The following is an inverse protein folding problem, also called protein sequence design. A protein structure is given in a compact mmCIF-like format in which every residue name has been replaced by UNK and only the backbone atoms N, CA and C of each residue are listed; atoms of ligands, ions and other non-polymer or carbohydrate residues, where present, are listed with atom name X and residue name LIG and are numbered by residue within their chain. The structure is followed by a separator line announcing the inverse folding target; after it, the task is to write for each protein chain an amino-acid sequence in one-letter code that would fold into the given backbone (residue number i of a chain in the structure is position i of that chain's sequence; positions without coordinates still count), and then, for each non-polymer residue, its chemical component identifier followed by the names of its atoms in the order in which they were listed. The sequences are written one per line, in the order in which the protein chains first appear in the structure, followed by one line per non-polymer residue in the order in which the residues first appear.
data_IF_644757832891
#
_entry.id   IF_644757832891
#
_cell.length_a   1.000
_cell.length_b   1.000
_cell.length_c   1.000
_cell.angle_alpha   90.00
_cell.angle_beta   90.00
_cell.angle_gamma   90.00
#
_symmetry.space_group_name_H-M   'P 1'
#
loop_
_entity.id
_entity.type
_entity.pdbx_description
1 polymer ?
#
# COMPACT_ATOMS: atom_id res chain seq x y z
N UNK A 1 43.49 31.81 29.15
CA UNK A 1 42.44 31.25 28.71
C UNK A 1 40.78 31.42 27.93
N UNK A 2 41.31 31.44 26.68
CA UNK A 2 40.01 31.71 25.45
C UNK A 2 39.15 30.26 25.42
N UNK A 3 38.18 30.44 26.22
CA UNK A 3 36.83 29.56 25.44
C UNK A 3 36.16 29.88 24.93
N UNK A 4 36.37 29.21 23.42
CA UNK A 4 36.02 29.38 22.33
C UNK A 4 34.58 28.47 22.06
N UNK A 5 33.42 29.09 22.43
CA UNK A 5 32.38 28.31 22.95
C UNK A 5 31.59 27.37 20.86
N UNK A 6 32.29 26.46 20.55
CA UNK A 6 31.25 25.79 19.76
C UNK A 6 29.75 25.86 20.02
N UNK A 7 29.11 26.91 19.26
CA UNK A 7 27.82 26.81 18.72
C UNK A 7 27.61 25.70 17.95
N UNK A 8 26.84 24.39 18.11
CA UNK A 8 26.51 23.65 17.15
C UNK A 8 25.50 23.85 16.71
N UNK A 9 25.79 24.39 15.18
CA UNK A 9 24.73 24.48 14.33
C UNK A 9 23.56 23.62 14.39
N UNK A 10 22.34 23.67 14.55
CA UNK A 10 21.41 22.32 14.38
C UNK A 10 21.17 21.90 13.16
N UNK A 11 21.69 21.29 12.55
CA UNK A 11 21.17 21.14 10.85
C UNK A 11 19.75 21.34 10.83
N UNK A 12 19.63 22.42 10.01
CA UNK A 12 18.44 22.07 9.22
C UNK A 12 17.38 20.64 9.11
N UNK A 13 16.53 20.71 10.54
CA UNK A 13 15.49 19.55 10.10
C UNK A 13 15.13 19.32 8.85
N UNK A 14 15.08 18.47 7.55
CA UNK A 14 14.64 18.74 6.32
C UNK A 14 13.32 18.84 6.51
N UNK A 15 13.06 19.72 5.32
CA UNK A 15 11.58 20.17 5.00
C UNK A 15 10.74 19.10 4.61
N UNK A 16 9.82 18.94 5.30
CA UNK A 16 8.61 17.85 5.42
C UNK A 16 8.01 17.91 3.99
N UNK A 17 7.76 17.03 2.87
CA UNK A 17 6.89 17.75 1.97
C UNK A 17 5.64 17.58 2.16
N UNK A 18 5.13 16.90 3.33
CA UNK A 18 3.57 16.69 3.37
C UNK A 18 2.95 18.09 4.25
N UNK A 19 4.04 18.37 5.05
CA UNK A 19 3.52 19.90 5.46
C UNK A 19 3.53 20.86 4.84
N UNK A 20 4.26 20.37 3.80
CA UNK A 20 4.46 22.26 2.64
C UNK A 20 3.19 21.59 2.02
N UNK A 21 2.85 20.42 1.39
CA UNK A 21 1.37 20.35 0.83
C UNK A 21 0.25 20.65 2.08
N UNK A 22 0.26 20.82 3.03
CA UNK A 22 -1.40 21.10 4.42
C UNK A 22 -1.06 22.72 4.03
N UNK A 23 0.43 23.10 4.33
CA UNK A 23 0.56 24.25 4.42
C UNK A 23 0.03 24.89 2.91
N UNK A 24 0.00 24.48 1.82
CA UNK A 24 -0.20 24.91 0.45
C UNK A 24 -1.24 24.70 0.03
N UNK A 25 -2.20 23.66 0.87
CA UNK A 25 -3.69 23.83 0.93
C UNK A 25 -4.79 24.32 1.41
N UNK A 26 -4.00 24.64 2.60
CA UNK A 26 -4.62 25.53 3.42
C UNK A 26 -5.13 26.67 2.66
N UNK A 27 -3.41 27.45 2.62
CA UNK A 27 -3.66 28.75 1.81
C UNK A 27 -4.53 29.09 0.43
N UNK A 28 -4.60 27.83 -0.04
CA UNK A 28 -5.38 27.80 -1.43
C UNK A 28 -6.75 27.43 -1.21
N UNK A 29 -7.53 27.26 0.18
CA UNK A 29 -8.48 27.12 0.67
C UNK A 29 -8.82 28.54 1.70
N UNK A 30 -8.23 29.55 1.42
CA UNK A 30 -8.10 30.78 2.12
C UNK A 30 -8.01 31.21 3.70
N UNK A 31 -7.55 30.10 4.50
CA UNK A 31 -6.64 30.19 6.04
C UNK A 31 -5.29 30.79 5.56
N UNK A 32 -4.61 31.37 6.44
CA UNK A 32 -3.37 31.40 6.32
C UNK A 32 -2.66 30.87 7.44
N UNK A 33 -1.55 30.08 6.95
CA UNK A 33 -0.84 28.80 7.41
C UNK A 33 0.46 29.25 8.08
N UNK A 34 0.45 30.89 8.09
CA UNK A 34 1.43 31.50 8.39
C UNK A 34 2.89 30.96 7.66
N UNK A 35 4.42 31.43 7.74
CA UNK A 35 5.59 30.83 7.10
C UNK A 35 5.74 29.60 6.96
N UNK A 36 6.04 29.54 4.89
CA UNK A 36 6.31 28.07 4.57
C UNK A 36 7.45 27.81 4.71
N UNK A 37 7.29 27.18 6.10
CA UNK A 37 8.90 26.85 7.08
C UNK A 37 8.76 25.29 6.81
N UNK A 38 7.94 24.30 6.00
CA UNK A 38 7.61 23.32 6.16
C UNK A 38 7.75 22.51 7.33
N UNK A 39 7.33 22.97 8.46
CA UNK A 39 7.25 22.79 9.86
C UNK A 39 5.45 23.03 10.38
N UNK A 40 4.69 21.86 11.41
CA UNK A 40 4.06 22.08 11.96
C UNK A 40 4.34 23.26 13.06
N UNK A 41 3.88 24.19 12.87
CA UNK A 41 3.92 25.51 14.21
C UNK A 41 2.24 25.61 14.53
N UNK A 42 2.12 26.66 15.68
CA UNK A 42 0.74 26.87 16.06
C UNK A 42 0.05 28.23 15.57
N UNK A 43 0.78 28.35 14.00
CA UNK A 43 -0.03 29.03 13.64
C UNK A 43 -0.95 28.52 12.61
N UNK A 44 -0.33 26.89 12.03
CA UNK A 44 -0.81 26.34 11.01
C UNK A 44 -2.19 25.22 12.01
N UNK A 45 -1.84 24.87 13.12
CA UNK A 45 -2.61 24.74 14.19
C UNK A 45 -4.20 25.77 14.35
N UNK A 46 -4.00 26.85 13.95
CA UNK A 46 -4.70 28.06 14.14
C UNK A 46 -5.84 28.21 12.80
N UNK A 47 -4.81 27.81 11.69
CA UNK A 47 -5.67 27.97 10.40
C UNK A 47 -6.34 27.02 10.40
N UNK A 48 -5.92 25.35 10.55
CA UNK A 48 -6.71 24.39 10.74
C UNK A 48 -7.43 24.43 11.69
N UNK A 49 -7.73 24.67 12.90
CA UNK A 49 -8.92 25.42 13.36
C UNK A 49 -9.81 25.77 12.99
N UNK A 50 -9.59 27.14 12.60
CA UNK A 50 -10.52 28.10 12.08
C UNK A 50 -10.93 27.37 10.88
N UNK A 51 -10.29 26.32 10.01
CA UNK A 51 -10.96 25.82 8.77
C UNK A 51 -12.08 24.57 9.87
N UNK A 52 -11.32 23.98 10.48
CA UNK A 52 -12.58 22.86 10.84
C UNK A 52 -13.83 23.41 12.21
N UNK A 53 -13.35 24.79 12.72
CA UNK A 53 -14.22 25.21 13.33
C UNK A 53 -15.15 26.18 13.26
N UNK A 54 -14.93 27.11 12.04
CA UNK A 54 -15.99 27.48 10.90
C UNK A 54 -17.32 26.82 10.25
N UNK A 55 -16.72 25.74 10.72
CA UNK A 55 -17.84 24.54 9.98
C UNK A 55 -19.07 24.37 10.75
N UNK A 56 -19.17 24.37 11.91
CA UNK A 56 -20.52 24.31 12.74
C UNK A 56 -20.38 23.34 13.54
N UNK A 57 -20.63 22.10 13.08
CA UNK A 57 -20.11 20.89 13.21
C UNK A 57 -18.86 20.18 12.59
N UNK A 58 -18.32 19.27 13.66
CA UNK A 58 -16.97 18.66 13.13
C UNK A 58 -16.62 18.67 11.58
N UNK A 59 -15.68 18.56 11.00
CA UNK A 59 -15.29 18.75 10.05
C UNK A 59 -15.85 17.55 9.18
N UNK A 60 -16.73 17.73 8.07
CA UNK A 60 -17.06 16.41 7.19
C UNK A 60 -16.85 15.13 7.09
N UNK A 61 -17.28 13.80 7.80
CA UNK A 61 -16.68 12.74 6.77
C UNK A 61 -15.43 12.55 7.60
N UNK A 62 -14.38 12.00 6.78
CA UNK A 62 -12.98 11.07 7.72
C UNK A 62 -11.75 12.42 7.98
N UNK A 63 -12.33 13.75 7.50
CA UNK A 63 -11.11 14.94 7.98
C UNK A 63 -11.70 15.19 9.59
N UNK A 64 -12.76 14.94 10.43
CA UNK A 64 -13.43 14.52 12.17
C UNK A 64 -12.55 13.59 12.17
N UNK A 65 -11.91 12.57 11.85
CA UNK A 65 -11.86 11.37 12.37
C UNK A 65 -9.77 11.50 12.30
N UNK A 66 -9.92 12.35 11.70
CA UNK A 66 -8.01 12.38 11.71
C UNK A 66 -7.25 12.33 12.71
N UNK A 67 -6.21 11.70 13.04
CA UNK A 67 -5.52 12.52 14.07
C UNK A 67 -4.94 13.89 13.89
N UNK A 68 -4.90 14.60 15.40
CA UNK A 68 -4.43 15.97 15.31
C UNK A 68 -2.96 16.29 14.29
N UNK A 69 -2.62 17.25 13.93
CA UNK A 69 -2.29 18.05 12.80
C UNK A 69 -0.68 17.57 13.35
N UNK A 70 0.27 17.09 13.01
CA UNK A 70 1.78 16.83 13.71
C UNK A 70 2.50 16.27 12.24
N UNK A 71 3.89 16.93 12.56
CA UNK A 71 4.70 16.01 11.35
C UNK A 71 4.45 14.70 10.73
N UNK A 72 4.09 13.69 11.83
CA UNK A 72 3.81 12.53 11.21
C UNK A 72 2.51 12.01 10.98
N UNK A 73 1.48 13.11 11.26
CA UNK A 73 0.17 12.58 10.79
C UNK A 73 0.20 13.69 9.35
N UNK A 74 0.77 14.96 8.89
CA UNK A 74 0.54 15.40 8.12
C UNK A 74 0.42 14.88 6.52
N UNK A 75 0.96 13.68 6.38
CA UNK A 75 0.75 12.72 5.30
C UNK A 75 -1.35 12.38 5.27
N UNK A 76 -1.62 12.32 6.57
CA UNK A 76 -3.03 11.95 6.36
C UNK A 76 -4.01 13.14 5.86
N UNK A 77 -3.64 14.58 6.64
CA UNK A 77 -4.02 16.16 6.31
C UNK A 77 -4.28 16.23 4.83
N UNK A 78 -2.71 15.99 4.32
CA UNK A 78 -2.24 16.19 2.69
C UNK A 78 -3.00 15.46 1.53
N UNK A 79 -3.34 14.18 2.22
CA UNK A 79 -4.64 13.20 1.57
C UNK A 79 -5.71 13.63 1.56
N UNK A 80 -6.47 13.46 2.63
CA UNK A 80 -7.78 14.21 2.95
C UNK A 80 -8.52 15.45 2.48
N UNK A 81 -7.14 16.36 2.72
CA UNK A 81 -7.63 17.74 2.37
C UNK A 81 -8.19 17.51 0.88
N UNK A 82 -7.24 16.90 0.14
CA UNK A 82 -7.29 16.99 -1.69
C UNK A 82 -8.32 16.58 -2.06
N UNK A 83 -9.23 16.09 -1.03
CA UNK A 83 -10.24 15.56 -1.34
C UNK A 83 -11.67 16.22 -1.28
N UNK A 84 -11.75 17.69 -0.87
CA UNK A 84 -12.26 18.52 -0.46
C UNK A 84 -12.66 19.08 -2.01
N UNK A 85 -11.14 19.39 -2.87
CA UNK A 85 -11.83 20.26 -3.86
C UNK A 85 -10.36 19.77 -4.69
N UNK A 86 -10.59 19.01 -6.10
CA UNK A 86 -9.72 18.54 -6.84
C UNK A 86 -8.30 19.34 -7.27
N UNK A 87 -8.32 20.77 -7.15
CA UNK A 87 -7.64 21.84 -7.08
C UNK A 87 -6.38 22.00 -5.98
N UNK A 88 -6.14 21.10 -4.74
CA UNK A 88 -5.72 21.26 -4.28
C UNK A 88 -4.60 19.65 -4.09
N UNK A 89 -5.45 19.01 -4.93
CA UNK A 89 -3.66 17.75 -5.60
C UNK A 89 -2.65 17.84 -5.87
N UNK A 90 -2.58 19.30 -6.56
CA UNK A 90 -1.66 19.71 -7.03
C UNK A 90 -0.13 20.21 -6.24
N UNK A 91 -0.76 20.43 -4.59
CA UNK A 91 0.29 20.71 -3.54
C UNK A 91 0.40 19.04 -3.06
N UNK A 92 -0.17 17.93 -3.61
CA UNK A 92 0.53 16.41 -2.79
C UNK A 92 1.88 16.01 -3.62
N UNK A 93 3.15 15.85 -2.69
CA UNK A 93 4.06 15.30 -3.71
C UNK A 93 3.87 13.95 -4.45
N UNK A 94 3.12 13.29 -4.36
CA UNK A 94 2.52 12.58 -5.87
C UNK A 94 1.84 13.01 -7.17
N UNK A 95 1.52 14.20 -7.47
CA UNK A 95 1.83 15.11 -7.99
C UNK A 95 3.22 15.11 -9.31
N UNK A 96 3.81 15.27 -8.99
CA UNK A 96 5.49 15.08 -9.15
C UNK A 96 5.29 13.66 -9.76
N UNK A 97 6.31 12.88 -10.96
CA UNK A 97 6.93 11.57 -11.14
C UNK A 97 7.48 10.95 -10.21
N UNK A 98 7.06 9.66 -10.25
CA UNK A 98 7.97 8.63 -9.06
C UNK A 98 9.26 8.63 -9.37
N UNK A 99 10.53 8.51 -8.18
CA UNK A 99 11.39 8.30 -8.15
C UNK A 99 11.90 6.52 -8.85
N UNK A 100 12.17 6.34 -9.95
CA UNK A 100 12.46 5.14 -10.56
C UNK A 100 13.53 5.30 -11.10
N UNK A 101 14.78 3.67 -10.29
CA UNK A 101 15.66 3.68 -10.73
C UNK A 101 15.77 2.10 -11.35
N UNK A 102 16.60 2.20 -12.69
CA UNK A 102 16.84 0.32 -12.85
C UNK A 102 17.93 0.81 -13.67
N UNK A 103 18.65 -0.68 -14.08
CA UNK A 103 19.68 -0.61 -15.18
C UNK A 103 19.44 -0.26 -16.80
N UNK A 104 18.40 -0.79 -17.11
CA UNK A 104 18.01 -1.08 -18.30
C UNK A 104 17.20 0.28 -18.65
N UNK A 105 17.63 1.19 -19.46
CA UNK A 105 16.38 2.40 -20.14
C UNK A 105 14.99 1.70 -20.30
N UNK A 106 14.57 1.03 -20.95
CA UNK A 106 13.60 0.34 -21.49
C UNK A 106 12.58 -0.17 -19.84
N UNK A 107 13.44 -0.51 -19.29
CA UNK A 107 12.78 -1.34 -17.69
C UNK A 107 12.32 -0.27 -17.52
N UNK A 108 13.14 1.08 -16.80
CA UNK A 108 12.65 2.04 -16.54
C UNK A 108 11.26 2.64 -16.86
N UNK A 109 11.17 2.66 -18.47
CA UNK A 109 9.91 3.06 -19.37
C UNK A 109 8.76 2.37 -18.96
N UNK A 110 9.09 1.02 -19.13
CA UNK A 110 7.74 0.12 -18.68
C UNK A 110 7.47 0.61 -17.17
N UNK A 111 8.11 0.31 -16.11
CA UNK A 111 7.79 0.66 -14.68
C UNK A 111 6.84 1.70 -14.89
N UNK A 112 7.58 3.34 -15.58
CA UNK A 112 6.78 4.59 -15.51
C UNK A 112 5.71 4.12 -16.03
N UNK A 113 5.24 3.59 -17.35
CA UNK A 113 3.94 3.38 -17.88
C UNK A 113 3.28 2.88 -17.05
N UNK A 114 3.53 1.59 -16.49
CA UNK A 114 3.17 0.40 -15.73
C UNK A 114 2.62 0.94 -14.62
N UNK A 115 2.94 2.00 -13.52
CA UNK A 115 3.03 2.76 -12.40
C UNK A 115 2.07 3.58 -12.83
N UNK A 116 2.01 4.51 -13.51
CA UNK A 116 0.63 5.70 -14.43
C UNK A 116 -0.21 4.85 -14.46
N UNK A 117 -0.81 3.78 -14.90
CA UNK A 117 -2.07 3.07 -14.74
C UNK A 117 -2.93 2.50 -13.70
N UNK A 118 -1.49 1.84 -12.96
CA UNK A 118 -1.92 1.65 -11.22
C UNK A 118 -2.45 2.68 -10.98
N UNK A 119 -1.41 3.65 -10.85
CA UNK A 119 -2.18 5.07 -10.09
C UNK A 119 -3.40 5.46 -10.58
N UNK A 120 -3.42 5.58 -11.83
CA UNK A 120 -4.77 5.73 -12.40
C UNK A 120 -5.72 5.30 -11.90
N UNK A 121 -5.97 3.61 -11.96
CA UNK A 121 -6.69 2.74 -11.51
C UNK A 121 -7.11 2.90 -9.85
N UNK A 122 -5.82 2.97 -8.78
CA UNK A 122 -6.56 3.44 -7.55
C UNK A 122 -6.87 4.27 -7.31
N UNK A 123 -6.85 5.79 -8.19
CA UNK A 123 -7.26 7.26 -8.11
C UNK A 123 -8.52 6.87 -8.31
N UNK A 124 -9.18 6.63 -9.65
CA UNK A 124 -10.33 6.39 -10.22
C UNK A 124 -11.17 5.52 -10.40
N UNK A 125 -10.60 3.95 -9.75
CA UNK A 125 -11.40 3.05 -10.10
C UNK A 125 -11.41 3.11 -8.21
N UNK A 126 -10.37 2.48 -7.60
CA UNK A 126 -10.71 2.52 -6.33
C UNK A 126 -10.89 3.40 -5.42
N UNK A 127 -11.06 4.63 -5.63
CA UNK A 127 -10.42 6.31 -4.99
C UNK A 127 -10.43 5.95 -3.90
N UNK A 128 -8.71 5.88 -4.14
CA UNK A 128 -7.83 5.49 -2.69
C UNK A 128 -6.37 6.00 -3.12
N UNK A 129 -6.53 7.31 -3.23
CA UNK A 129 -5.60 8.30 -3.71
C UNK A 129 -4.37 8.06 -2.85
N UNK A 130 -3.07 8.17 -2.90
CA UNK A 130 -1.89 8.38 -2.01
C UNK A 130 -1.64 9.65 -2.19
N UNK A 131 -1.09 10.48 -1.61
CA UNK A 131 -0.19 11.57 -1.18
C UNK A 131 1.01 11.67 -1.39
N UNK A 132 2.03 10.47 -0.86
CA UNK A 132 3.33 9.95 -1.30
C UNK A 132 3.88 10.16 -2.90
N UNK A 133 4.92 10.43 -2.78
CA UNK A 133 5.69 10.59 -4.06
C UNK A 133 6.83 9.14 -3.67
N UNK A 134 6.47 7.87 -4.41
CA UNK A 134 7.07 7.00 -4.13
C UNK A 134 8.06 6.86 -4.61
N UNK A 135 9.52 5.92 -4.45
CA UNK A 135 10.74 5.48 -4.89
C UNK A 135 10.19 3.96 -5.40
N UNK A 136 10.64 4.05 -6.80
CA UNK A 136 11.40 2.33 -7.52
C UNK A 136 12.06 1.79 -7.50
N UNK A 137 12.98 0.49 -7.04
CA UNK A 137 14.20 0.77 -7.69
C UNK A 137 14.07 -1.11 -8.22
N UNK A 138 14.32 -1.07 -9.44
CA UNK A 138 14.49 -2.82 -10.29
C UNK A 138 15.62 -3.09 -10.39
N UNK A 139 15.83 -4.26 -10.27
CA UNK A 139 17.40 -5.03 -10.19
C UNK A 139 17.10 -6.75 -11.24
N UNK A 140 18.29 -7.03 -11.82
CA UNK A 140 17.97 -8.01 -12.50
C UNK A 140 18.93 -9.70 -11.50
N UNK A 141 19.60 -9.05 -10.98
CA UNK A 141 20.44 -9.83 -9.71
C UNK A 141 20.72 -8.72 -8.38
N UNK A 142 21.20 -9.69 -7.23
CA UNK A 142 21.16 -8.72 -6.08
C UNK A 142 22.24 -7.80 -6.13
N UNK A 143 23.51 -8.00 -6.90
CA UNK A 143 24.19 -6.39 -7.23
C UNK A 143 23.75 -5.47 -8.15
N UNK A 144 22.77 -5.23 -9.13
CA UNK A 144 22.42 -4.45 -9.93
C UNK A 144 20.89 -3.65 -8.96
N UNK A 145 20.61 -4.98 -8.26
CA UNK A 145 19.01 -4.04 -7.23
C UNK A 145 19.36 -3.52 -6.15
N UNK A 146 20.95 -4.00 -5.34
CA UNK A 146 21.58 -3.13 -4.32
C UNK A 146 22.03 -1.70 -5.34
N UNK A 147 22.39 -1.42 -6.17
CA UNK A 147 22.98 -0.37 -6.39
C UNK A 147 21.94 0.71 -7.09
N UNK A 148 20.63 0.47 -7.99
CA UNK A 148 19.50 0.62 -8.05
C UNK A 148 18.68 1.79 -6.86
N UNK A 149 18.83 0.36 -5.80
CA UNK A 149 17.94 0.83 -4.71
C UNK A 149 19.06 1.62 -3.74
N UNK A 150 20.06 2.38 -4.13
CA UNK A 150 21.15 3.05 -3.62
C UNK A 150 20.76 4.30 -4.41
N UNK A 151 20.57 4.74 -5.55
CA UNK A 151 20.51 5.77 -6.30
C UNK A 151 19.36 6.28 -6.44
N UNK A 152 17.99 5.41 -5.63
CA UNK A 152 16.92 5.54 -5.51
C UNK A 152 16.73 6.53 -4.09
N UNK A 153 17.40 5.80 -3.29
CA UNK A 153 17.55 6.56 -1.44
C UNK A 153 18.07 8.00 -1.69
N UNK A 154 19.31 8.19 -2.38
CA UNK A 154 19.75 9.43 -3.09
C UNK A 154 18.73 10.55 -3.47
N UNK A 155 18.32 9.65 -4.22
CA UNK A 155 17.26 10.52 -5.41
C UNK A 155 15.77 11.42 -4.62
N UNK A 156 15.47 10.43 -3.48
CA UNK A 156 14.43 10.50 -2.06
C UNK A 156 15.21 11.78 -0.99
N UNK A 157 16.27 11.72 -1.28
CA UNK A 157 16.65 12.81 0.10
C UNK A 157 17.31 11.83 1.18
N UNK A 158 16.46 10.85 1.19
CA UNK A 158 16.73 9.70 2.18
C UNK A 158 18.01 9.14 2.73
N UNK A 159 18.38 8.70 4.15
CA UNK A 159 19.58 8.67 4.55
C UNK A 159 19.95 6.64 3.78
N UNK A 160 21.15 6.32 3.69
CA UNK A 160 21.34 4.78 3.35
C UNK A 160 20.41 4.37 4.29
N UNK A 161 19.81 3.08 3.81
CA UNK A 161 19.24 2.26 4.84
C UNK A 161 20.24 0.83 4.17
N UNK A 162 20.30 0.22 4.98
CA UNK A 162 21.00 -1.11 4.44
C UNK A 162 19.35 -2.43 4.44
N UNK A 163 19.39 -2.19 2.92
CA UNK A 163 18.27 -3.45 2.53
C UNK A 163 19.27 -4.96 1.82
N UNK A 164 19.97 -5.20 2.16
CA UNK A 164 20.61 -6.33 1.78
C UNK A 164 20.10 -8.00 1.82
N UNK A 165 19.66 -7.73 3.61
CA UNK A 165 19.28 -9.05 3.50
C UNK A 165 17.35 -9.50 2.27
N UNK A 166 16.82 -8.03 2.68
CA UNK A 166 15.83 -8.19 1.82
C UNK A 166 15.77 -8.50 0.28
N UNK A 167 17.36 -7.72 -0.41
CA UNK A 167 17.27 -8.01 -1.54
C UNK A 167 17.93 -9.26 -1.92
N UNK A 168 18.83 -9.86 -1.24
CA UNK A 168 19.19 -10.98 -1.06
C UNK A 168 17.88 -11.82 -1.49
N UNK A 169 17.30 -11.82 -0.58
CA UNK A 169 15.76 -12.72 -0.39
C UNK A 169 14.89 -12.63 -1.49
N UNK A 170 14.42 -10.97 -2.22
CA UNK A 170 13.73 -11.06 -3.37
C UNK A 170 14.32 -11.69 -4.78
N UNK A 171 15.82 -11.77 -4.49
CA UNK A 171 16.46 -12.33 -6.02
C UNK A 171 17.22 -14.07 -5.76
N UNK A 172 16.66 -14.54 -4.63
CA UNK A 172 16.91 -15.67 -4.68
C UNK A 172 15.91 -16.70 -5.20
N UNK A 173 14.73 -16.00 -5.93
CA UNK A 173 13.62 -17.04 -6.28
C UNK A 173 14.11 -17.04 -7.78
N UNK A 174 13.81 -18.70 -7.96
CA UNK A 174 14.14 -19.41 -9.19
C UNK A 174 13.06 -18.62 -10.01
N UNK A 175 13.42 -18.16 -11.67
CA UNK A 175 12.56 -17.70 -12.57
C UNK A 175 11.19 -16.57 -11.67
N UNK A 176 10.79 -15.45 -12.64
CA UNK A 176 10.01 -14.75 -12.64
C UNK A 176 10.69 -13.38 -11.91
N UNK A 177 9.72 -13.16 -11.03
CA UNK A 177 10.14 -11.89 -10.07
C UNK A 177 9.46 -11.99 -8.43
N UNK A 178 9.90 -10.97 -7.86
CA UNK A 178 9.82 -11.24 -6.48
C UNK A 178 9.52 -9.32 -5.97
N UNK A 179 9.00 -8.31 -5.67
CA UNK A 179 8.49 -7.36 -4.75
C UNK A 179 8.32 -7.27 -3.30
N UNK A 180 9.41 -6.20 -3.00
CA UNK A 180 8.93 -5.53 -1.53
C UNK A 180 8.81 -4.51 -1.43
N UNK A 181 7.96 -4.11 -0.45
CA UNK A 181 7.58 -2.98 -0.53
C UNK A 181 7.47 -2.24 1.02
N UNK A 182 8.25 -1.20 1.36
CA UNK A 182 8.33 -0.37 2.53
C UNK A 182 7.45 1.01 2.49
N UNK A 183 7.41 1.70 3.25
CA UNK A 183 7.16 3.08 3.73
C UNK A 183 7.12 4.08 2.35
N UNK A 184 6.39 4.42 1.31
CA UNK A 184 6.91 5.44 0.32
C UNK A 184 8.42 4.88 -0.81
N UNK A 185 8.93 3.37 -0.68
CA UNK A 185 9.03 2.62 -1.69
C UNK A 185 9.05 1.04 -1.81
N UNK A 186 9.39 0.90 -2.93
CA UNK A 186 9.09 -0.65 -3.19
C UNK A 186 10.03 -1.09 -3.97
N UNK A 187 10.86 -1.89 -3.45
CA UNK A 187 12.14 -2.84 -5.02
C UNK A 187 11.14 -4.25 -5.92
N UNK A 188 11.89 -4.69 -6.59
CA UNK A 188 11.71 -5.52 -7.40
C UNK A 188 12.79 -6.00 -8.04
N UNK A 189 12.84 -7.83 -7.75
CA UNK A 189 14.14 -7.81 -8.34
C UNK A 189 13.02 -9.36 -9.43
N UNK A 190 14.00 -9.35 -11.14
CA UNK A 190 13.33 -10.26 -11.47
C UNK A 190 14.00 -11.09 -12.30
N UNK A 191 14.45 -12.00 -13.26
CA UNK A 191 14.70 -12.74 -13.67
C UNK A 191 15.66 -11.33 -14.75
N UNK A 192 16.73 -11.97 -15.08
CA UNK A 192 17.37 -11.59 -16.45
C UNK A 192 16.88 -11.87 -17.77
N UNK A 193 16.80 -10.40 -18.32
CA UNK A 193 15.99 -10.23 -19.33
C UNK A 193 17.03 -10.44 -20.83
N UNK A 194 16.90 -11.38 -21.55
CA UNK A 194 17.48 -11.26 -22.89
C UNK A 194 17.63 -9.82 -23.52
N UNK A 195 16.43 -9.04 -23.46
CA UNK A 195 16.63 -8.30 -24.10
C UNK A 195 15.04 -7.42 -24.01
N UNK A 196 15.55 -5.83 -23.76
CA UNK A 196 14.53 -4.91 -23.35
C UNK A 196 14.25 -4.32 -24.45
N UNK A 197 13.62 -4.87 -25.46
CA UNK A 197 12.86 -3.96 -26.35
C UNK A 197 11.42 -3.85 -26.52
N UNK A 198 10.58 -3.35 -27.94
CA UNK A 198 9.34 -3.16 -27.63
C UNK A 198 8.18 -4.44 -27.69
N UNK A 199 8.60 -5.98 -28.02
CA UNK A 199 8.01 -6.63 -27.99
C UNK A 199 7.76 -7.14 -26.22
N UNK A 200 9.40 -6.81 -25.64
CA UNK A 200 9.03 -6.89 -24.26
C UNK A 200 8.11 -6.08 -23.67
N UNK A 201 8.74 -5.19 -23.60
CA UNK A 201 7.99 -3.38 -22.97
C UNK A 201 6.44 -3.93 -23.54
N UNK A 202 5.63 -4.40 -24.46
CA UNK A 202 4.33 -4.85 -24.38
C UNK A 202 3.63 -5.87 -23.80
N UNK A 203 4.62 -6.88 -23.79
CA UNK A 203 4.58 -8.03 -22.58
C UNK A 203 4.29 -7.65 -21.70
N UNK A 204 5.89 -7.22 -20.54
CA UNK A 204 5.67 -6.42 -19.54
C UNK A 204 4.06 -5.95 -19.11
N UNK A 205 3.54 -5.63 -19.86
CA UNK A 205 2.26 -5.03 -19.28
C UNK A 205 1.06 -6.01 -18.64
N UNK A 206 0.90 -7.08 -19.03
CA UNK A 206 0.59 -8.55 -18.33
C UNK A 206 1.06 -8.84 -16.73
N UNK A 207 2.27 -8.45 -16.75
CA UNK A 207 2.50 -9.31 -15.34
C UNK A 207 3.13 -8.30 -14.71
N UNK A 208 3.72 -7.02 -15.24
CA UNK A 208 4.31 -5.85 -14.30
C UNK A 208 3.57 -4.89 -14.02
N UNK A 209 1.94 -4.55 -14.68
CA UNK A 209 0.65 -3.99 -14.01
C UNK A 209 0.68 -4.65 -12.68
N UNK A 210 0.19 -5.91 -12.22
CA UNK A 210 -0.78 -6.46 -11.48
C UNK A 210 0.57 -6.28 -10.33
N UNK A 211 1.85 -7.05 -10.49
CA UNK A 211 2.98 -6.80 -9.31
C UNK A 211 3.28 -5.58 -8.80
N UNK A 212 2.69 -4.30 -9.51
CA UNK A 212 2.74 -2.86 -9.28
C UNK A 212 1.79 -2.15 -8.07
N UNK A 213 0.93 -2.76 -8.93
CA UNK A 213 -0.88 -2.81 -8.40
C UNK A 213 -0.82 -3.61 -6.71
N UNK A 214 -0.08 -4.90 -6.65
CA UNK A 214 0.45 -5.65 -5.18
C UNK A 214 1.34 -4.69 -4.48
N UNK A 215 2.18 -4.18 -5.11
CA UNK A 215 3.05 -3.14 -4.25
C UNK A 215 2.61 -1.78 -3.82
N UNK A 216 1.81 -1.21 -4.63
CA UNK A 216 1.29 -0.20 -4.43
C UNK A 216 0.27 -0.20 -3.66
N UNK A 217 -0.46 -1.10 -3.42
CA UNK A 217 -1.48 -1.63 -2.36
C UNK A 217 -0.52 -1.23 -1.14
N UNK A 218 0.34 -2.01 -0.98
CA UNK A 218 1.43 -1.90 0.60
C UNK A 218 1.85 -0.19 0.60
N UNK A 219 2.47 0.25 -0.25
CA UNK A 219 2.20 1.90 0.04
C UNK A 219 1.15 2.67 0.77
N UNK A 220 0.11 2.37 0.09
CA UNK A 220 -1.03 2.25 0.23
C UNK A 220 -1.67 2.54 1.97
N UNK A 221 -1.58 1.33 2.40
CA UNK A 221 -1.63 0.48 3.51
C UNK A 221 -0.95 1.16 4.74
N UNK A 222 0.41 1.55 4.52
CA UNK A 222 1.34 2.11 5.25
C UNK A 222 1.32 3.78 5.12
N UNK A 223 0.56 4.51 4.34
CA UNK A 223 0.39 5.66 4.12
C UNK A 223 -1.07 5.75 4.90
N UNK A 224 -1.87 5.21 4.84
CA UNK A 224 -3.54 5.42 5.19
C UNK A 224 -3.24 4.78 6.96
N UNK A 225 -2.47 3.93 7.15
CA UNK A 225 -2.63 3.22 8.34
C UNK A 225 -1.64 4.60 9.31
N UNK A 226 -0.82 5.48 9.13
CA UNK A 226 -0.08 6.15 9.81
C UNK A 226 1.65 5.67 9.79
N UNK A 227 1.61 4.82 8.76
CA UNK A 227 2.52 3.96 9.09
C UNK A 227 4.00 4.88 8.35
N UNK A 228 3.48 5.24 7.36
CA UNK A 228 4.17 6.66 6.60
C UNK A 228 5.39 7.26 7.56
N UNK A 229 6.94 7.21 7.13
CA UNK A 229 8.46 7.88 7.90
C UNK A 229 8.43 6.73 8.46
N UNK A 230 8.16 5.64 8.54
CA UNK A 230 8.00 4.50 9.42
C UNK A 230 9.17 3.42 8.70
N UNK A 231 10.29 3.74 8.07
CA UNK A 231 11.07 3.48 7.32
C UNK A 231 12.26 2.55 7.72
N UNK A 232 11.95 1.36 8.29
CA UNK A 232 12.79 0.21 8.74
C UNK A 232 13.00 -0.75 8.03
N UNK A 233 14.37 -1.32 7.82
CA UNK A 233 14.96 -2.31 6.97
C UNK A 233 14.05 -3.87 6.97
N UNK A 234 13.53 -3.51 8.27
CA UNK A 234 12.97 -5.15 9.21
C UNK A 234 11.12 -4.78 9.07
N UNK A 235 10.87 -6.04 7.84
CA UNK A 235 9.73 -6.23 7.88
C UNK A 235 8.84 -6.77 8.84
N UNK A 236 9.67 -7.67 9.57
CA UNK A 236 9.07 -8.14 10.76
C UNK A 236 8.36 -6.89 12.02
N UNK A 237 9.04 -5.85 11.75
CA UNK A 237 8.21 -5.07 12.93
C UNK A 237 6.50 -4.26 12.43
N UNK A 238 6.45 -4.94 11.67
CA UNK A 238 4.76 -4.26 10.90
C UNK A 238 3.98 -5.87 11.25
N UNK A 239 4.59 -6.75 11.44
CA UNK A 239 3.52 -7.48 12.58
C UNK A 239 2.96 -7.30 14.03
N UNK A 240 3.64 -6.42 14.89
CA UNK A 240 2.59 -6.22 15.82
C UNK A 240 1.73 -4.91 15.64
N UNK A 241 1.62 -4.62 14.59
CA UNK A 241 0.41 -3.57 14.34
C UNK A 241 -0.65 -4.11 13.33
N UNK A 242 -0.74 -5.48 12.54
CA UNK A 242 -1.39 -6.20 11.58
C UNK A 242 -1.34 -7.05 11.73
N UNK A 243 -2.37 -7.89 11.51
CA UNK A 243 -2.47 -9.57 10.91
C UNK A 243 -1.58 -9.65 9.21
N UNK A 244 -0.56 -9.92 9.24
CA UNK A 244 0.21 -10.43 7.90
C UNK A 244 -0.48 -11.02 6.66
N UNK A 245 -1.53 -12.02 7.05
CA UNK A 245 -2.05 -12.38 6.60
C UNK A 245 -3.59 -11.30 5.65
N UNK A 246 -3.83 -10.13 5.90
CA UNK A 246 -4.73 -9.17 5.97
C UNK A 246 -3.48 -8.52 5.17
N UNK A 247 -2.63 -7.81 5.07
CA UNK A 247 -1.93 -7.31 4.79
C UNK A 247 -1.77 -7.48 3.38
N UNK A 248 -1.19 -8.49 3.30
CA UNK A 248 -0.94 -9.52 1.74
C UNK A 248 -2.32 -10.11 0.92
N UNK A 249 -3.04 -10.34 1.29
CA UNK A 249 -4.39 -10.89 1.16
C UNK A 249 -4.83 -9.52 0.39
N UNK A 250 -5.27 -8.64 0.86
CA UNK A 250 -5.63 -7.32 0.73
C UNK A 250 -4.77 -7.05 -0.64
N UNK A 251 -3.41 -6.65 -0.48
CA UNK A 251 -2.76 -6.97 -2.24
C UNK A 251 -2.98 -7.66 -3.23
N UNK A 252 -3.04 -9.17 -2.97
CA UNK A 252 -3.58 -10.08 -3.82
C UNK A 252 -5.15 -9.57 -4.36
N UNK A 253 -6.21 -9.09 -3.32
CA UNK A 253 -6.88 -9.07 -3.54
C UNK A 253 -7.08 -7.30 -4.99
N UNK A 254 -6.70 -6.71 -4.76
CA UNK A 254 -6.08 -5.27 -5.23
C UNK A 254 -5.21 -5.99 -6.47
N UNK A 255 -4.40 -6.76 -6.85
CA UNK A 255 -3.90 -7.56 -7.56
C UNK A 255 -4.45 -7.72 -9.06
N UNK A 256 -5.83 -8.68 -8.07
CA UNK A 256 -6.37 -9.54 -8.95
C UNK A 256 -7.71 -8.42 -9.63
N UNK A 257 -8.19 -7.63 -8.81
CA UNK A 257 -9.15 -6.47 -9.19
C UNK A 257 -8.38 -5.28 -9.96
N UNK A 258 -7.12 -5.10 -10.16
CA UNK A 258 -6.39 -4.43 -11.11
C UNK A 258 -6.42 -5.13 -12.83
N UNK A 259 -6.04 -6.64 -12.65
CA UNK A 259 -6.20 -7.52 -13.98
C UNK A 259 -7.35 -7.67 -14.39
N UNK A 260 -8.91 -7.64 -13.52
CA UNK A 260 -9.80 -7.90 -14.07
C UNK A 260 -10.19 -6.46 -14.92
N UNK A 261 -9.84 -5.24 -14.24
CA UNK A 261 -10.40 -4.08 -14.40
C UNK A 261 -9.86 -3.69 -16.08
N UNK A 262 -8.17 -3.39 -15.46
CA UNK A 262 -7.24 -3.38 -16.86
C UNK A 262 -6.58 -4.38 -17.74
N UNK A 263 -6.75 -5.39 -17.42
CA UNK A 263 -6.35 -6.90 -18.52
C UNK A 263 -7.78 -7.53 -18.91
N UNK A 264 -8.98 -7.59 -18.61
CA UNK A 264 -9.74 -8.08 -18.82
C UNK A 264 -9.46 -9.71 -18.90
N UNK A 265 -9.11 -9.74 -17.50
CA UNK A 265 -8.76 -11.21 -16.93
C UNK A 265 -9.56 -11.31 -15.98
N UNK A 266 -10.03 -12.79 -15.72
CA UNK A 266 -11.66 -13.45 -15.24
C UNK A 266 -10.58 -13.64 -14.11
N UNK A 267 -11.84 -12.80 -12.57
CA UNK A 267 -11.52 -13.02 -11.29
C UNK A 267 -11.53 -14.46 -11.01
N UNK A 268 -10.89 -15.60 -9.92
CA UNK A 268 -11.14 -16.14 -9.32
C UNK A 268 -12.60 -16.40 -9.00
N UNK A 269 -13.12 -17.38 -8.56
CA UNK A 269 -14.31 -17.79 -7.69
C UNK A 269 -13.72 -18.41 -6.35
N UNK A 270 -14.35 -17.67 -5.37
CA UNK A 270 -14.24 -18.47 -4.01
C UNK A 270 -13.61 -19.64 -4.09
N UNK A 271 -14.57 -20.51 -4.60
CA UNK A 271 -14.26 -22.06 -4.80
C UNK A 271 -12.85 -22.31 -5.40
N UNK A 272 -12.49 -21.63 -6.68
CA UNK A 272 -10.93 -21.77 -7.05
C UNK A 272 -10.46 -21.35 -5.94
N UNK A 273 -9.81 -20.26 -4.92
CA UNK A 273 -9.46 -19.85 -4.21
C UNK A 273 -9.28 -20.80 -3.24
N UNK A 274 -10.57 -21.09 -2.44
CA UNK A 274 -10.50 -21.92 -1.57
C UNK A 274 -9.68 -23.46 -1.92
N UNK A 275 -9.59 -24.03 -3.28
CA UNK A 275 -8.70 -25.07 -3.38
C UNK A 275 -7.49 -24.87 -3.40
N UNK A 276 -6.60 -23.62 -3.85
CA UNK A 276 -5.30 -23.16 -3.72
C UNK A 276 -4.98 -22.88 -2.74
N UNK A 277 -5.75 -22.01 -1.62
CA UNK A 277 -5.74 -22.12 -0.41
C UNK A 277 -5.65 -23.65 0.93
N UNK A 278 -5.83 -24.65 0.24
CA UNK A 278 -6.05 -25.81 0.77
C UNK A 278 -4.30 -26.35 0.66
N UNK A 279 -3.66 -26.13 -0.10
CA UNK A 279 -2.54 -26.26 -0.68
C UNK A 279 -1.47 -25.68 0.31
N UNK A 280 -1.77 -24.46 1.36
CA UNK A 280 -1.32 -23.85 2.78
C UNK A 280 -0.67 -25.23 3.38
N UNK A 281 0.50 -24.84 3.87
CA UNK A 281 0.75 -25.71 5.13
C UNK A 281 0.51 -24.90 6.86
N UNK A 282 -0.34 -23.88 6.64
CA UNK A 282 -0.05 -22.24 7.47
C UNK A 282 -1.81 -22.42 7.94
N UNK A 283 -1.97 -21.91 9.15
CA UNK A 283 -3.51 -21.61 9.60
C UNK A 283 -2.97 -19.61 9.37
N UNK A 284 -4.27 -19.26 9.12
CA UNK A 284 -3.99 -17.82 9.45
C UNK A 284 -3.73 -17.30 10.68
N UNK A 285 -3.68 -18.29 11.63
CA UNK A 285 -3.68 -18.02 13.16
C UNK A 285 -2.07 -17.84 13.27
N UNK A 286 -1.40 -19.02 12.36
CA UNK A 286 0.50 -18.70 12.62
C UNK A 286 1.05 -17.56 11.69
N UNK A 287 0.46 -17.59 10.51
CA UNK A 287 0.41 -16.30 9.42
C UNK A 287 0.53 -14.58 10.15
N UNK A 288 -0.35 -14.87 11.30
CA UNK A 288 -0.91 -13.16 11.47
C UNK A 288 0.69 -12.72 12.28
N UNK A 289 0.91 -14.04 13.09
CA UNK A 289 2.26 -13.65 14.26
C UNK A 289 3.92 -13.73 13.43
N UNK A 290 3.76 -14.27 12.16
CA UNK A 290 5.16 -14.82 11.65
C UNK A 290 5.12 -14.04 10.42
N UNK A 291 6.58 -13.96 10.14
CA UNK A 291 7.54 -13.03 8.42
C UNK A 291 6.63 -14.10 7.74
N UNK A 292 6.09 -15.58 8.03
CA UNK A 292 6.09 -16.68 6.48
C UNK A 292 4.44 -16.67 6.03
N UNK A 293 4.07 -15.37 6.60
CA UNK A 293 3.17 -14.61 5.53
C UNK A 293 3.56 -14.40 4.10
N UNK A 294 4.75 -13.81 3.79
CA UNK A 294 5.30 -13.50 2.97
C UNK A 294 6.10 -14.87 2.13
N UNK A 295 5.77 -15.77 2.50
CA UNK A 295 5.96 -17.29 1.22
C UNK A 295 5.05 -17.36 0.98
N UNK A 296 5.48 -17.52 -0.48
CA UNK A 296 5.00 -17.44 -1.81
C UNK A 296 3.79 -18.81 -1.40
N UNK A 297 4.18 -19.89 -0.95
CA UNK A 297 3.12 -20.53 -0.62
C UNK A 297 2.03 -20.48 0.49
N UNK A 298 1.89 -19.02 0.84
CA UNK A 298 0.69 -18.89 1.90
C UNK A 298 0.01 -17.68 1.10
N UNK A 299 0.50 -16.84 0.23
CA UNK A 299 -0.57 -16.38 -0.67
C UNK A 299 -2.06 -16.49 -0.89
N UNK A 300 -1.97 -17.75 -1.26
CA UNK A 300 -3.23 -18.14 -1.66
C UNK A 300 -4.32 -18.09 -0.26
N UNK A 301 -4.25 -18.66 0.98
CA UNK A 301 -4.82 -18.72 1.99
C UNK A 301 -5.10 -16.79 2.64
N UNK A 302 -4.18 -16.44 2.65
CA UNK A 302 -4.30 -15.03 2.51
C UNK A 302 -5.16 -14.54 2.14
N UNK A 303 -4.94 -14.35 0.18
CA UNK A 303 -5.98 -14.43 -0.87
C UNK A 303 -7.20 -14.74 -0.31
N UNK A 304 -7.41 -15.92 -0.57
CA UNK A 304 -8.81 -16.77 -0.19
C UNK A 304 -9.27 -15.62 0.89
N UNK A 305 -8.74 -15.76 2.20
CA UNK A 305 -8.99 -15.08 3.51
C UNK A 305 -9.94 -14.02 3.12
N UNK A 306 -8.88 -12.94 2.64
CA UNK A 306 -9.16 -11.23 2.32
C UNK A 306 -10.43 -11.53 1.30
N UNK A 307 -10.57 -12.19 -0.23
CA UNK A 307 -11.81 -12.16 -0.56
C UNK A 307 -13.04 -12.64 0.00
N UNK A 308 -12.80 -13.67 1.07
CA UNK A 308 -14.03 -14.09 1.89
C UNK A 308 -14.67 -12.86 2.55
N UNK A 309 -13.61 -11.80 3.32
CA UNK A 309 -14.05 -10.71 4.01
C UNK A 309 -14.78 -9.64 3.05
N UNK A 310 -14.01 -9.51 1.64
CA UNK A 310 -14.66 -8.62 0.73
C UNK A 310 -16.34 -8.90 0.53
N UNK A 311 -16.26 -10.70 -0.26
CA UNK A 311 -17.39 -11.31 -0.51
C UNK A 311 -18.62 -10.85 0.72
N UNK A 312 -18.62 -10.82 2.15
CA UNK A 312 -19.23 -11.32 3.26
C UNK A 312 -19.70 -9.77 3.71
N UNK A 313 -18.76 -8.43 3.60
CA UNK A 313 -18.75 -7.22 3.91
C UNK A 313 -18.41 -6.31 2.85
N UNK A 314 -17.99 -6.62 1.52
CA UNK A 314 -17.66 -5.46 0.77
C UNK A 314 -16.36 -5.21 0.48
N UNK A 315 -16.09 -4.83 -0.45
CA UNK A 315 -14.24 -4.41 -0.56
C UNK A 315 -13.78 -3.40 0.43
N UNK A 316 -15.22 -2.28 0.50
CA UNK A 316 -15.00 -1.49 1.00
C UNK A 316 -14.72 -1.36 2.82
N UNK A 317 -15.18 -2.29 3.33
CA UNK A 317 -15.15 -2.75 4.72
C UNK A 317 -13.81 -3.24 4.99
N UNK A 318 -12.47 -3.93 3.72
CA UNK A 318 -11.39 -4.07 3.50
C UNK A 318 -10.60 -3.00 3.84
N UNK A 319 -11.21 -2.03 3.07
CA UNK A 319 -10.19 -0.69 3.03
C UNK A 319 -10.46 0.24 4.32
N UNK A 320 -11.43 0.29 4.64
CA UNK A 320 -12.18 0.93 5.49
C UNK A 320 -11.42 0.42 7.28
N UNK A 321 -11.03 -1.11 7.28
CA UNK A 321 -9.84 -1.48 8.13
C UNK A 321 -8.72 -0.53 8.38
N UNK A 322 -7.87 -0.41 7.14
CA UNK A 322 -6.56 0.71 7.02
C UNK A 322 -7.15 2.08 7.40
N UNK A 323 -8.05 2.41 7.04
CA UNK A 323 -8.90 3.91 7.63
C UNK A 323 -8.56 4.28 8.78
N UNK A 324 -9.52 3.13 9.72
CA UNK A 324 -9.34 3.60 10.96
C UNK A 324 -8.27 2.89 12.13
N UNK A 325 -7.31 2.23 11.33
CA UNK A 325 -5.74 2.11 11.81
C UNK A 325 -5.26 3.87 11.87
N UNK A 326 -5.23 4.66 10.82
CA UNK A 326 -4.77 5.69 10.86
C UNK A 326 -5.36 6.78 11.64
N UNK A 327 -6.85 6.66 11.81
CA UNK A 327 -7.89 7.30 12.73
C UNK A 327 -7.20 6.82 14.72
N UNK A 328 -6.20 6.28 14.75
CA UNK A 328 -5.62 5.82 15.74
C UNK A 328 -6.36 4.53 16.31
N UNK A 329 -7.12 3.94 16.27
CA UNK A 329 -8.25 2.64 16.51
C UNK A 329 -6.71 1.38 16.65
N UNK A 330 -7.10 0.59 17.42
CA UNK A 330 -5.91 -0.97 17.91
C UNK A 330 -6.34 -1.64 16.66
N UNK A 331 -5.68 -2.45 16.15
CA UNK A 331 -6.07 -2.95 14.98
C UNK A 331 -7.14 -4.62 15.05
N UNK A 332 -7.21 -4.37 16.72
CA UNK A 332 -7.79 -5.86 16.95
C UNK A 332 -9.21 -5.01 16.59
N UNK A 333 -9.78 -3.78 17.08
CA UNK A 333 -10.92 -3.12 17.02
C UNK A 333 -11.09 -2.80 15.52
N UNK A 334 -10.29 -2.11 14.78
CA UNK A 334 -10.16 -1.66 13.48
C UNK A 334 -10.71 -2.94 12.51
N UNK A 335 -10.44 -4.06 13.10
CA UNK A 335 -10.80 -5.29 12.56
C UNK A 335 -12.54 -5.73 12.83
N UNK A 336 -12.77 -6.01 14.18
CA UNK A 336 -14.29 -6.19 14.75
C UNK A 336 -15.02 -4.81 14.57
N UNK A 337 -14.29 -3.60 14.22
CA UNK A 337 -15.61 -2.65 13.89
C UNK A 337 -15.65 -2.20 12.24
N UNK A 338 -14.92 -3.26 10.96
CA UNK A 338 -15.25 -3.55 9.88
C UNK A 338 -15.46 -4.52 9.60
N UNK A 339 -15.82 -5.46 10.33
CA UNK A 339 -15.93 -6.83 9.96
C UNK A 339 -16.98 -7.32 10.77
N UNK A 340 -17.31 -6.53 11.99
CA UNK A 340 -18.58 -6.88 12.73
C UNK A 340 -18.34 -8.62 13.75
N UNK A 341 -16.59 -8.24 13.46
CA UNK A 341 -16.44 -10.03 14.34
C UNK A 341 -15.22 -10.15 14.65
N UNK A 342 -14.82 -10.46 15.77
CA UNK A 342 -13.07 -10.58 16.40
C UNK A 342 -12.57 -11.40 15.28
N UNK A 343 -11.42 -11.18 15.00
CA UNK A 343 -10.93 -11.72 14.18
C UNK A 343 -10.21 -13.24 14.53
N UNK A 344 -9.65 -13.50 15.44
CA UNK A 344 -9.86 -15.07 15.83
C UNK A 344 -11.19 -15.40 15.34
N UNK A 345 -12.57 -15.05 15.35
CA UNK A 345 -14.03 -15.58 15.26
C UNK A 345 -13.61 -15.57 13.57
N UNK A 346 -13.29 -15.40 12.95
CA UNK A 346 -13.19 -15.07 11.03
C UNK A 346 -12.02 -16.00 10.85
N UNK A 347 -10.83 -15.94 11.82
CA UNK A 347 -9.54 -16.71 11.87
C UNK A 347 -9.97 -18.28 12.08
N UNK A 348 -10.85 -18.56 12.92
CA UNK A 348 -11.48 -19.95 12.72
C UNK A 348 -12.64 -20.55 12.04
N UNK A 349 -13.35 -19.50 11.22
CA UNK A 349 -14.23 -19.81 10.36
C UNK A 349 -13.81 -20.19 9.22
N UNK A 350 -12.13 -19.25 8.51
CA UNK A 350 -11.39 -20.25 7.32
C UNK A 350 -11.23 -21.48 7.49
N UNK A 351 -10.73 -21.65 9.06
CA UNK A 351 -10.00 -22.77 8.83
C UNK A 351 -11.41 -24.14 8.80
N UNK A 352 -12.93 -23.87 9.38
CA UNK A 352 -13.58 -24.55 8.97
C UNK A 352 -14.04 -24.63 7.80
N UNK A 353 -13.90 -23.26 7.24
CA UNK A 353 -14.14 -23.47 5.46
C UNK A 353 -13.26 -24.12 4.68
N UNK A 354 -11.89 -24.54 5.04
CA UNK A 354 -11.17 -24.99 3.91
C UNK A 354 -11.71 -26.79 4.68
N UNK A 355 -11.73 -27.08 5.89
CA UNK A 355 -11.83 -28.26 6.24
C UNK A 355 -13.21 -28.81 5.38
N UNK A 356 -14.47 -28.12 4.98
CA UNK A 356 -15.60 -28.38 4.62
C UNK A 356 -15.31 -29.27 3.34
N UNK A 357 -16.50 -29.85 3.24
CA UNK A 357 -16.56 -30.86 1.22
C UNK A 357 -16.37 -29.66 0.80
N UNK A 358 -15.74 -29.67 -0.59
CA UNK A 358 -15.82 -28.98 -2.21
C UNK A 358 -17.57 -29.39 -2.72
N UNK A 359 -18.21 -28.50 -2.03
CA UNK A 359 -19.59 -29.22 -2.65
C UNK A 359 -19.73 -29.37 -4.34
N UNK A 360 -20.03 -30.87 -4.25
CA UNK A 360 -20.43 -31.11 -5.63
C UNK A 360 -20.86 -30.01 -6.16
N UNK A 361 -20.87 -29.28 -7.50
CA UNK A 361 -21.62 -28.54 -8.17
C UNK A 361 -22.89 -29.00 -8.61
N UNK A 362 -23.84 -28.20 -8.08
CA UNK A 362 -25.40 -29.08 -8.48
C UNK A 362 -25.28 -29.12 -10.20
N UNK A 363 -25.14 -31.05 -10.32
CA UNK A 363 -25.68 -31.54 -11.43
C UNK A 363 -26.72 -30.84 -11.90
N UNK A 364 -27.08 -30.84 -13.37
CA UNK A 364 -28.31 -30.42 -13.47
C UNK A 364 -29.67 -31.56 -13.65
N UNK A 365 -29.94 -31.71 -12.24
CA UNK A 365 -31.37 -32.38 -12.11
C UNK A 365 -32.40 -31.77 -13.09
N UNK A 366 -32.57 -31.63 -14.30
CA UNK A 366 -33.62 -31.65 -14.83
C UNK A 366 -33.62 -32.25 -16.14
N UNK A 367 -34.08 -33.45 -15.76
CA UNK A 367 -35.00 -34.30 -16.99
C UNK A 367 -35.52 -35.84 -16.91
N UNK A 368 -36.45 -35.81 -15.67
CA UNK A 368 -37.44 -36.67 -15.85
C UNK A 368 -38.23 -36.74 -16.63
N UNK A 369 -38.97 -37.33 -17.79
CA UNK A 369 -40.37 -38.20 -17.79
C UNK A 369 -41.43 -36.96 -18.14
N UNK A 370 -41.90 -36.65 -19.73
CA UNK A 370 -43.17 -37.26 -20.06
C UNK A 370 -43.05 -36.75 -21.84
N UNK A 371 -43.48 -38.04 -22.25
CA UNK A 371 -44.95 -38.34 -23.17
C UNK A 371 -44.82 -40.03 -23.58
N UNK A 372 -45.23 -40.59 -23.13
CA UNK A 372 -46.71 -40.78 -23.81
C UNK A 372 -47.10 -41.33 -25.25
#
# INVERSE_FOLDING_TARGET
MLAAGLALAAVPAAADPFVACVQGQLAELGFDPGAENNRVTYQHWQAWNKMTGNQGDRPPGRLGRLPGLSQRSAVHWCRELATLRPKLARHMPNDQRPVIHAQQGMARTALMVNYRKVRNFFNNSLKMPMASRPGIAVGEDRSSLMLQTRYMLEDLGLPPIDFSAVIEEACSIDGGYAGRAFPGLFIICWEKVEKYDAEWLEASYRWLGPVIAHEYMHLWQAEVSGEFGMLKPNQANWSLAHPLWLIEGAAEMVQEEFAFEMLDEPRASLGELRREAKGSSRSLQEMRLSEVAFDSDNYPLAHFAVRLLAEEHGKAAVFDYWHKLGQGMGWRQAFASSFAMPVETFEAKVERRLQAPLGLGRGKEAGKDKKQ
#
